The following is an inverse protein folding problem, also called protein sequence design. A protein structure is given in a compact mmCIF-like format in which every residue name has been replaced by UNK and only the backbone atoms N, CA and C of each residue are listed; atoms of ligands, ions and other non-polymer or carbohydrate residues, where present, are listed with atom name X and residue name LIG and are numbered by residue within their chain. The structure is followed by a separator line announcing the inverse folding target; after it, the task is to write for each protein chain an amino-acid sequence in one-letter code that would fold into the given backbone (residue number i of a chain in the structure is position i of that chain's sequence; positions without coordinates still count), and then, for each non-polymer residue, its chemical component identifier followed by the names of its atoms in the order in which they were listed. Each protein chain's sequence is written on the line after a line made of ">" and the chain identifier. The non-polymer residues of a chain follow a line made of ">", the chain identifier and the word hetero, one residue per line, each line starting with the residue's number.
data_IF_306790080541
#
_entry.id   IF_306790080541
#
_cell.length_a   1.000
_cell.length_b   1.000
_cell.length_c   1.000
_cell.angle_alpha   90.00
_cell.angle_beta   90.00
_cell.angle_gamma   90.00
#
_symmetry.space_group_name_H-M   'P 1'
#
loop_
_entity.id
_entity.type
_entity.pdbx_description
1 polymer ?
#
# COMPACT_ATOMS: atom_id res chain seq x y z
N UNK A 1 -24.04 1.81 11.85
CA UNK A 1 -24.26 1.91 10.31
C UNK A 1 -23.05 1.43 9.86
N UNK A 2 -22.91 0.56 9.27
CA UNK A 2 -21.57 -0.23 8.41
C UNK A 2 -22.03 0.62 7.11
N UNK A 3 -20.14 0.69 7.00
CA UNK A 3 -20.09 1.50 5.59
C UNK A 3 -20.31 1.00 4.27
N UNK A 4 -19.89 -0.43 4.43
CA UNK A 4 -20.02 -1.23 3.34
C UNK A 4 -21.08 -1.91 3.41
N UNK A 5 -22.16 -2.31 2.03
CA UNK A 5 -22.96 -3.15 1.72
C UNK A 5 -22.29 -4.61 1.19
N UNK A 6 -22.85 -5.85 1.82
CA UNK A 6 -22.73 -6.95 1.12
C UNK A 6 -22.68 -7.40 0.09
N UNK A 7 -23.98 -6.23 -0.48
CA UNK A 7 -24.34 -7.08 -2.56
C UNK A 7 -23.69 -5.86 -2.99
N UNK A 8 -22.77 -4.95 -2.84
CA UNK A 8 -21.48 -4.06 -3.53
C UNK A 8 -20.22 -5.11 -3.35
N UNK A 9 -20.29 -5.45 -2.28
CA UNK A 9 -18.91 -6.89 -2.34
C UNK A 9 -18.67 -7.57 -3.04
N UNK A 10 -19.72 -8.13 -3.05
CA UNK A 10 -20.65 -9.38 -3.92
C UNK A 10 -20.23 -8.69 -5.44
N UNK A 11 -20.76 -8.14 -5.96
CA UNK A 11 -21.02 -7.23 -6.89
C UNK A 11 -19.32 -7.16 -7.66
N UNK A 12 -18.60 -6.58 -6.97
CA UNK A 12 -17.15 -6.18 -7.45
C UNK A 12 -16.35 -7.75 -7.25
N UNK A 13 -16.52 -8.82 -6.51
CA UNK A 13 -15.84 -9.86 -6.59
C UNK A 13 -14.91 -10.39 -5.39
N UNK A 14 -15.35 -9.39 -4.30
CA UNK A 14 -13.86 -9.64 -3.17
C UNK A 14 -14.39 -10.82 -2.59
N UNK A 15 -15.58 -11.58 -2.43
CA UNK A 15 -15.52 -12.53 -2.36
C UNK A 15 -14.10 -14.20 -2.61
N UNK A 16 -13.48 -14.26 -4.35
CA UNK A 16 -12.84 -14.70 -4.85
C UNK A 16 -12.28 -14.81 -4.17
N UNK A 17 -11.21 -16.07 -3.42
CA UNK A 17 -9.95 -16.20 -2.92
C UNK A 17 -9.26 -16.90 -4.23
N UNK A 18 -8.08 -17.45 -3.67
CA UNK A 18 -7.09 -18.18 -5.00
C UNK A 18 -7.40 -19.45 -4.69
N UNK A 19 -7.46 -20.64 -5.76
CA UNK A 19 -7.04 -21.80 -5.53
C UNK A 19 -7.02 -22.70 -4.40
N UNK A 20 -7.33 -23.54 -4.10
CA UNK A 20 -7.16 -24.50 -3.14
C UNK A 20 -5.89 -25.03 -2.87
N UNK A 21 -5.34 -25.18 -3.48
CA UNK A 21 -3.60 -25.65 -3.68
C UNK A 21 -2.79 -25.06 -3.21
N UNK A 22 -2.96 -23.40 -3.30
CA UNK A 22 -2.47 -22.07 -2.80
C UNK A 22 -2.77 -21.20 -1.41
N UNK A 23 -3.62 -21.97 -0.99
CA UNK A 23 -4.27 -21.33 0.23
C UNK A 23 -3.07 -21.34 1.61
N UNK A 24 -3.64 -20.42 2.16
CA UNK A 24 -2.55 -20.85 3.86
C UNK A 24 -3.84 -21.14 4.89
N UNK A 25 -3.55 -22.30 5.29
CA UNK A 25 -4.51 -23.40 6.40
C UNK A 25 -4.75 -22.02 7.83
N UNK A 26 -4.17 -20.40 8.07
CA UNK A 26 -4.48 -20.06 8.87
C UNK A 26 -5.28 -19.03 8.26
N UNK A 27 -5.41 -18.77 6.80
CA UNK A 27 -6.79 -18.35 6.32
C UNK A 27 -7.98 -19.04 6.70
N UNK A 28 -8.33 -20.09 7.09
CA UNK A 28 -9.12 -20.90 7.74
C UNK A 28 -9.99 -20.28 8.06
N UNK A 29 -10.02 -19.38 9.22
CA UNK A 29 -11.27 -18.60 9.55
C UNK A 29 -12.13 -17.87 9.20
N UNK A 30 -11.71 -17.03 7.66
CA UNK A 30 -12.05 -15.83 7.05
C UNK A 30 -12.82 -16.51 5.89
N UNK A 31 -12.18 -18.06 5.53
CA UNK A 31 -13.00 -18.60 4.26
C UNK A 31 -14.03 -19.13 4.72
N UNK A 32 -15.56 -18.87 3.92
CA UNK A 32 -16.76 -19.75 3.86
C UNK A 32 -16.81 -20.96 3.74
N UNK A 33 -16.44 -21.06 1.95
CA UNK A 33 -16.58 -22.58 1.23
C UNK A 33 -15.52 -22.56 0.26
N UNK A 34 -15.77 -24.10 -0.57
CA UNK A 34 -14.57 -24.11 -1.84
C UNK A 34 -16.07 -24.30 -2.40
N UNK A 35 -15.78 -24.10 -3.65
CA UNK A 35 -16.22 -23.90 -4.82
C UNK A 35 -15.59 -24.10 -6.21
N UNK A 36 -15.92 -24.87 -6.80
CA UNK A 36 -14.62 -25.14 -7.99
C UNK A 36 -13.55 -25.09 -7.78
N UNK A 37 -12.98 -25.45 -6.89
CA UNK A 37 -11.42 -25.40 -6.60
C UNK A 37 -10.98 -24.44 -6.23
N UNK A 38 -11.86 -23.12 -5.82
CA UNK A 38 -11.76 -21.96 -5.71
C UNK A 38 -12.21 -21.57 -4.08
N UNK A 39 -11.01 -21.26 -3.00
CA UNK A 39 -11.85 -20.39 -1.69
C UNK A 39 -12.46 -19.28 -2.14
N UNK A 40 -13.73 -19.22 -1.26
CA UNK A 40 -14.79 -18.52 -1.07
C UNK A 40 -14.66 -17.29 0.22
N UNK A 41 -14.36 -16.21 0.30
CA UNK A 41 -14.18 -15.63 1.72
C UNK A 41 -15.41 -15.15 1.99
N UNK A 42 -15.41 -15.49 3.49
CA UNK A 42 -16.91 -14.65 4.39
C UNK A 42 -16.91 -13.51 3.73
N UNK A 43 -17.70 -12.95 3.18
CA UNK A 43 -18.35 -11.53 3.69
C UNK A 43 -18.62 -10.98 4.51
N UNK A 44 -19.27 -11.62 5.13
CA UNK A 44 -19.54 -10.78 6.46
C UNK A 44 -18.38 -10.45 7.59
N UNK A 45 -17.55 -11.05 7.29
CA UNK A 45 -16.20 -10.82 7.74
C UNK A 45 -15.63 -9.80 7.70
N UNK A 46 -15.68 -10.07 6.15
CA UNK A 46 -15.10 -8.58 5.28
C UNK A 46 -15.50 -7.73 5.77
N UNK A 47 -16.78 -7.36 5.81
CA UNK A 47 -17.65 -6.16 6.33
C UNK A 47 -17.13 -5.80 8.05
N UNK A 48 -16.96 -6.76 8.78
CA UNK A 48 -16.36 -6.04 10.45
C UNK A 48 -15.52 -5.46 10.11
N UNK A 49 -14.36 -6.54 9.09
CA UNK A 49 -13.14 -6.12 8.78
C UNK A 49 -12.70 -4.92 8.31
N UNK A 50 -13.19 -4.45 7.34
CA UNK A 50 -13.32 -3.24 7.14
C UNK A 50 -13.73 -2.11 7.90
N UNK A 51 -14.68 -2.64 8.66
CA UNK A 51 -15.22 -1.27 9.88
C UNK A 51 -14.03 -0.98 10.53
N UNK A 52 -13.85 -1.83 11.25
CA UNK A 52 -12.61 -2.16 12.01
C UNK A 52 -11.12 -1.11 11.78
N UNK A 53 -10.90 -1.79 10.63
CA UNK A 53 -9.57 -0.88 9.48
C UNK A 53 -10.34 0.76 9.74
N UNK A 54 -11.11 0.95 9.31
CA UNK A 54 -11.35 2.39 8.88
C UNK A 54 -11.36 3.42 9.83
N UNK A 55 -11.86 2.70 11.56
CA UNK A 55 -12.05 3.20 12.33
C UNK A 55 -10.92 3.53 12.93
N UNK A 56 -9.65 2.34 12.91
CA UNK A 56 -8.80 3.14 13.10
C UNK A 56 -7.96 4.15 12.17
N UNK A 57 -8.12 3.93 10.81
CA UNK A 57 -7.20 4.82 9.94
C UNK A 57 -8.08 6.13 10.05
N UNK A 58 -9.08 6.57 10.54
CA UNK A 58 -10.19 7.54 10.64
C UNK A 58 -9.30 8.30 12.13
N UNK A 59 -9.17 7.48 12.86
CA UNK A 59 -8.26 8.07 14.54
C UNK A 59 -6.74 8.26 14.51
N UNK A 60 -6.09 7.64 12.94
CA UNK A 60 -4.96 8.30 12.59
C UNK A 60 -5.18 9.44 12.27
N UNK A 61 -5.88 9.71 11.22
CA UNK A 61 -5.92 10.51 10.60
C UNK A 61 -6.85 12.32 11.08
N UNK A 62 -7.77 11.87 12.18
CA UNK A 62 -7.68 12.56 13.42
C UNK A 62 -6.27 13.40 14.07
N UNK A 63 -6.33 12.43 14.42
CA UNK A 63 -4.29 12.67 14.91
C UNK A 63 -3.31 13.28 14.31
N UNK A 64 -4.23 13.89 13.20
CA UNK A 64 -2.75 14.22 12.05
C UNK A 64 -2.04 13.16 11.82
N UNK A 65 -2.06 11.87 11.49
CA UNK A 65 -0.83 11.11 11.69
C UNK A 65 -1.09 10.67 10.19
N UNK A 66 0.03 10.40 9.94
CA UNK A 66 0.36 9.89 8.18
C UNK A 66 0.17 8.46 8.14
N UNK A 67 -0.58 8.14 7.09
CA UNK A 67 -0.61 6.50 7.23
C UNK A 67 -0.07 5.68 5.81
N UNK A 68 0.48 4.89 5.83
CA UNK A 68 1.89 4.96 4.21
C UNK A 68 0.84 3.79 3.24
N UNK A 69 0.65 4.00 1.86
CA UNK A 69 -0.23 3.51 1.33
C UNK A 69 0.86 2.36 0.24
N UNK A 70 1.08 0.74 0.42
CA UNK A 70 1.89 0.37 -0.43
C UNK A 70 1.33 -0.93 -1.32
N UNK A 71 1.39 -0.29 -2.41
CA UNK A 71 1.09 -1.55 -3.52
C UNK A 71 1.78 -1.26 -5.12
N UNK A 72 2.57 -2.64 -5.14
CA UNK A 72 3.27 -2.88 -6.21
C UNK A 72 3.07 -3.80 -7.59
N UNK A 73 1.63 -4.11 -7.32
CA UNK A 73 0.67 -5.07 -7.68
C UNK A 73 0.01 -4.25 -8.72
N UNK A 74 0.48 -4.78 -9.88
CA UNK A 74 -0.24 -3.91 -11.32
C UNK A 74 -1.91 -3.33 -11.57
N UNK A 75 -2.34 -4.50 -10.96
CA UNK A 75 -3.98 -3.85 -10.60
C UNK A 75 -4.31 -2.99 -9.96
N UNK A 76 -3.25 -2.74 -8.73
CA UNK A 76 -3.58 -2.09 -7.53
C UNK A 76 -2.88 -0.96 -7.36
N UNK A 77 -1.88 -0.43 -8.74
CA UNK A 77 -1.08 0.60 -8.04
C UNK A 77 -1.81 2.18 -8.69
N UNK A 78 -2.42 2.00 -9.77
CA UNK A 78 -3.20 3.49 -10.07
C UNK A 78 -4.38 3.56 -9.18
N UNK A 79 -4.72 2.37 -9.03
CA UNK A 79 -6.51 2.60 -7.42
C UNK A 79 -5.53 3.11 -6.39
N UNK A 80 -4.52 2.76 -5.82
CA UNK A 80 -3.73 2.85 -4.70
C UNK A 80 -3.43 4.40 -4.65
N UNK A 81 -2.76 4.81 -5.61
CA UNK A 81 -2.15 6.04 -6.03
C UNK A 81 -3.73 6.92 -6.02
N UNK A 82 -4.14 6.99 -6.61
CA UNK A 82 -5.47 7.44 -6.54
C UNK A 82 -6.25 7.89 -5.20
N UNK A 83 -6.32 6.88 -4.76
CA UNK A 83 -7.13 7.14 -3.33
C UNK A 83 -6.02 7.73 -2.45
N UNK A 84 -5.23 7.28 -2.29
CA UNK A 84 -3.76 7.70 -1.50
C UNK A 84 -4.00 9.46 -1.27
N UNK A 85 -3.80 9.90 -3.08
CA UNK A 85 -3.57 11.38 -3.03
C UNK A 85 -4.77 12.10 -3.30
N UNK A 86 -6.21 11.52 -3.36
CA UNK A 86 -7.65 12.23 -2.65
C UNK A 86 -7.09 12.64 -1.43
N UNK A 87 -7.08 11.84 -0.40
CA UNK A 87 -6.65 12.03 1.18
C UNK A 87 -5.47 12.38 1.44
N UNK A 88 -4.55 12.73 0.67
CA UNK A 88 -3.13 13.15 0.46
C UNK A 88 -2.50 12.70 1.69
N UNK A 89 -2.10 11.22 1.05
CA UNK A 89 -1.95 10.63 2.59
C UNK A 89 -0.35 9.56 1.24
N UNK A 90 0.86 9.71 2.07
CA UNK A 90 1.95 9.09 1.24
C UNK A 90 1.47 8.09 0.56
N UNK A 91 1.92 7.14 -0.66
CA UNK A 91 2.00 6.06 -0.68
C UNK A 91 3.16 5.56 -1.87
N UNK A 92 3.22 4.44 -1.92
CA UNK A 92 4.52 3.38 -2.81
C UNK A 92 3.78 2.42 -3.66
N UNK A 93 4.29 3.04 -5.33
CA UNK A 93 3.21 1.96 -5.81
C UNK A 93 4.30 1.13 -6.91
N UNK A 94 5.70 1.87 -7.14
CA UNK A 94 6.63 1.20 -8.37
C UNK A 94 7.48 0.06 -7.43
N UNK A 95 8.31 0.32 -6.69
CA UNK A 95 9.24 -0.19 -5.71
C UNK A 95 8.99 -0.53 -4.29
N UNK A 96 9.04 -1.29 -3.53
CA UNK A 96 9.45 -1.17 -2.49
C UNK A 96 11.15 -1.05 -2.42
N UNK A 97 11.69 0.32 -1.96
CA UNK A 97 13.30 -0.12 -1.72
C UNK A 97 13.54 -0.52 -0.27
N UNK A 98 14.64 -1.50 -0.25
CA UNK A 98 15.09 -2.28 1.27
C UNK A 98 14.69 -1.15 1.98
N UNK A 99 14.72 -1.56 3.40
CA UNK A 99 15.22 -0.13 4.33
C UNK A 99 14.22 0.92 4.50
N UNK A 100 13.36 0.78 3.67
CA UNK A 100 12.31 2.17 3.51
C UNK A 100 11.75 2.76 4.90
N UNK A 101 11.36 1.81 5.82
CA UNK A 101 10.93 1.91 6.99
C UNK A 101 12.35 2.08 7.95
N UNK A 102 13.20 0.93 7.91
CA UNK A 102 13.78 0.65 8.96
C UNK A 102 15.64 1.48 8.48
N UNK A 103 15.94 1.88 7.29
CA UNK A 103 16.80 2.87 7.16
C UNK A 103 16.00 4.52 6.97
N UNK A 104 15.09 4.67 7.52
CA UNK A 104 14.77 6.25 6.70
C UNK A 104 15.36 6.95 6.45
N UNK A 105 16.26 7.27 7.40
CA UNK A 105 17.13 7.94 7.42
C UNK A 105 18.35 8.27 6.00
N UNK A 106 18.38 7.53 5.67
CA UNK A 106 19.19 6.77 3.82
C UNK A 106 17.95 8.04 2.70
N UNK A 107 16.66 7.15 2.99
CA UNK A 107 15.63 7.28 2.30
C UNK A 107 15.34 9.03 1.75
N UNK A 108 15.54 9.55 3.58
CA UNK A 108 15.52 11.00 3.32
C UNK A 108 16.73 11.67 3.11
N UNK A 109 17.92 11.35 2.76
CA UNK A 109 19.00 11.12 1.71
C UNK A 109 18.72 11.74 0.49
N UNK A 110 18.37 10.71 -0.02
CA UNK A 110 18.07 10.24 -1.17
C UNK A 110 16.54 11.22 -2.04
N UNK A 111 15.62 11.91 -1.20
CA UNK A 111 14.57 12.66 -1.15
C UNK A 111 15.31 14.12 -1.07
N UNK A 112 16.23 14.48 -0.58
CA UNK A 112 17.11 15.94 -0.28
C UNK A 112 17.80 15.71 -1.23
N UNK A 113 18.72 14.79 -2.40
CA UNK A 113 18.96 14.72 -3.37
C UNK A 113 18.54 15.09 -4.48
N UNK A 114 17.15 14.54 -4.83
CA UNK A 114 16.15 14.98 -5.58
C UNK A 114 15.94 16.24 -5.92
N UNK A 115 15.61 16.77 -4.64
CA UNK A 115 15.07 18.17 -4.50
C UNK A 115 16.38 19.02 -4.28
N UNK A 116 17.70 18.50 -4.24
CA UNK A 116 19.10 19.54 -4.76
C UNK A 116 19.00 19.62 -5.94
N UNK A 117 18.93 18.48 -6.99
CA UNK A 117 18.44 18.53 -8.40
C UNK A 117 17.56 19.36 -8.87
N UNK A 118 16.45 19.76 -8.47
CA UNK A 118 15.52 20.76 -8.88
C UNK A 118 15.91 21.54 -8.46
N UNK A 119 16.22 22.12 -7.82
CA UNK A 119 17.35 23.88 -7.35
C UNK A 119 17.74 23.93 -8.04
N UNK A 120 18.87 22.70 -9.00
CA UNK A 120 19.97 23.25 -9.41
C UNK A 120 19.14 23.73 -11.01
N UNK A 121 17.99 23.26 -11.05
CA UNK A 121 17.67 23.20 -12.46
C UNK A 121 16.60 24.38 -12.60
N UNK A 122 16.42 25.08 -11.19
CA UNK A 122 15.77 26.48 -11.04
C UNK A 122 17.10 27.44 -11.31
N UNK A 123 17.62 27.08 -10.46
CA UNK A 123 18.75 27.93 -10.29
C UNK A 123 20.09 28.83 -11.70
N UNK A 124 19.58 27.77 -12.87
CA UNK A 124 20.43 28.00 -14.18
C UNK A 124 21.79 27.36 -13.80
N UNK A 125 22.12 26.61 -12.85
CA UNK A 125 23.71 25.64 -12.73
C UNK A 125 23.41 24.33 -13.50
N UNK A 126 22.33 24.00 -13.70
CA UNK A 126 22.35 22.94 -14.71
C UNK A 126 22.71 23.34 -15.93
N UNK A 127 22.41 24.37 -16.38
CA UNK A 127 22.94 24.85 -18.00
C UNK A 127 24.50 25.14 -17.78
N UNK A 128 25.03 24.96 -17.10
CA UNK A 128 27.04 24.91 -16.93
C UNK A 128 27.32 23.74 -16.77
N UNK A 129 26.58 22.36 -16.90
CA UNK A 129 27.58 21.31 -16.72
C UNK A 129 27.12 21.06 -18.15
N UNK A 130 28.39 20.06 -18.57
CA UNK A 130 28.29 19.29 -19.69
C UNK A 130 27.21 18.55 -20.44
N UNK A 131 26.93 18.16 -21.36
CA UNK A 131 25.55 17.57 -21.85
C UNK A 131 25.80 16.39 -21.34
N UNK A 132 26.75 15.74 -21.54
CA UNK A 132 26.64 14.28 -20.52
C UNK A 132 26.13 13.97 -19.34
N UNK A 133 26.52 14.87 -18.21
CA UNK A 133 26.32 15.27 -17.11
C UNK A 133 24.35 15.84 -16.75
N UNK A 134 24.44 16.56 -17.65
CA UNK A 134 22.71 17.06 -17.55
C UNK A 134 22.22 15.90 -17.94
N UNK A 135 22.38 14.79 -18.90
CA UNK A 135 21.64 13.60 -19.49
C UNK A 135 21.49 12.56 -17.77
N UNK A 136 22.88 12.52 -17.03
CA UNK A 136 22.58 11.83 -16.22
C UNK A 136 21.94 11.95 -14.80
N UNK A 137 22.27 13.43 -14.97
CA UNK A 137 20.97 14.03 -13.51
C UNK A 137 20.30 13.64 -14.13
N UNK A 138 19.33 13.92 -14.99
CA UNK A 138 18.35 14.55 -15.24
C UNK A 138 17.48 12.74 -15.64
N UNK A 139 18.48 11.52 -15.62
CA UNK A 139 17.79 10.39 -15.55
C UNK A 139 17.74 10.02 -14.07
N UNK A 140 18.70 10.65 -12.93
CA UNK A 140 19.18 9.98 -12.17
C UNK A 140 17.84 10.43 -11.34
N UNK A 141 17.36 12.26 -11.31
CA UNK A 141 16.08 12.73 -10.76
C UNK A 141 15.32 12.10 -11.56
N UNK A 142 14.73 11.34 -12.48
CA UNK A 142 13.43 10.88 -13.18
C UNK A 142 13.92 9.37 -12.28
N UNK A 143 14.87 8.79 -11.73
CA UNK A 143 14.14 7.37 -11.23
C UNK A 143 13.90 7.56 -9.50
N UNK A 144 14.41 8.56 -9.00
CA UNK A 144 14.00 9.55 -7.95
C UNK A 144 12.56 9.16 -7.74
N UNK A 145 12.76 10.41 -8.66
CA UNK A 145 10.94 10.85 -8.17
C UNK A 145 9.84 9.14 -8.54
N UNK A 146 10.23 8.96 -9.56
CA UNK A 146 9.12 7.61 -9.50
C UNK A 146 9.96 7.14 -8.41
N UNK A 147 10.38 6.79 -7.51
CA UNK A 147 10.47 5.55 -7.18
C UNK A 147 10.16 6.39 -5.74
N UNK A 148 10.59 7.48 -5.48
CA UNK A 148 10.14 8.37 -3.70
C UNK A 148 9.53 9.33 -3.96
N UNK A 149 9.10 9.88 -5.32
CA UNK A 149 8.39 11.54 -5.68
C UNK A 149 7.00 11.47 -4.33
N UNK A 150 6.30 10.39 -4.23
CA UNK A 150 4.95 10.53 -3.42
C UNK A 150 5.37 10.15 -2.07
N UNK A 151 6.44 10.12 -1.55
CA UNK A 151 6.96 9.94 -0.09
C UNK A 151 8.21 11.45 -0.23
N UNK A 152 7.94 12.42 -0.87
CA UNK A 152 8.79 13.58 -0.24
C UNK A 152 8.18 14.25 0.67
N UNK A 153 7.39 14.31 0.51
CA UNK A 153 6.75 15.21 1.77
C UNK A 153 6.72 14.37 3.39
N UNK A 154 6.72 13.27 3.38
CA UNK A 154 7.08 12.52 4.96
C UNK A 154 8.40 12.68 5.32
N UNK A 155 8.18 13.61 6.42
CA UNK A 155 8.96 14.27 7.59
C UNK A 155 9.45 12.98 8.19
N UNK A 156 8.66 12.40 8.61
CA UNK A 156 8.87 11.12 10.17
C UNK A 156 8.37 9.90 9.78
N UNK A 157 8.70 8.66 10.27
CA UNK A 157 7.94 7.15 10.20
C UNK A 157 6.43 7.55 9.88
N UNK A 158 5.56 6.80 9.42
CA UNK A 158 4.42 6.49 9.15
C UNK A 158 3.48 6.16 10.06
N UNK A 159 2.55 6.64 11.29
CA UNK A 159 2.04 5.69 11.72
C UNK A 159 1.07 4.56 12.00
N UNK A 160 1.18 3.92 10.50
CA UNK A 160 0.35 3.29 10.16
C UNK A 160 0.83 2.49 8.49
N UNK A 161 0.93 1.54 7.77
CA UNK A 161 1.02 0.94 6.76
C UNK A 161 -0.53 0.65 6.44
N UNK A 162 -0.87 0.47 4.96
CA UNK A 162 -1.82 -0.08 4.04
C UNK A 162 -1.24 -0.68 3.31
N UNK A 163 -1.70 -2.30 3.31
CA UNK A 163 -0.65 -2.83 2.02
C UNK A 163 -1.77 -3.90 1.64
N UNK A 164 -1.26 -3.67 0.02
CA UNK A 164 -2.36 -4.84 -0.65
C UNK A 164 -1.51 -5.45 -1.41
N UNK A 165 -1.73 -6.38 -1.23
CA UNK A 165 -1.38 -7.72 -1.43
C UNK A 165 0.25 -8.42 -0.82
N UNK A 166 -0.12 -8.95 0.70
CA UNK A 166 0.88 -8.81 1.60
C UNK A 166 1.68 -10.21 1.44
N UNK A 167 1.33 -11.04 -0.02
CA UNK A 167 2.42 -11.75 -0.36
C UNK A 167 3.87 -11.24 -1.04
N UNK A 168 3.11 -10.02 -2.00
CA UNK A 168 4.11 -9.43 -2.87
C UNK A 168 4.84 -8.57 -1.79
N UNK A 169 4.04 -7.86 -1.29
CA UNK A 169 4.52 -6.44 -0.18
C UNK A 169 5.44 -6.83 1.58
N UNK A 170 5.32 -8.48 1.61
CA UNK A 170 6.35 -9.25 2.44
C UNK A 170 7.62 -7.89 3.25
N UNK A 171 8.09 -7.15 2.55
CA UNK A 171 9.27 -6.55 2.86
C UNK A 171 8.77 -5.22 3.52
N UNK A 172 7.93 -4.68 2.97
CA UNK A 172 7.12 -3.91 3.74
C UNK A 172 6.30 -3.85 4.79
N UNK A 173 5.79 -5.20 5.13
CA UNK A 173 4.95 -5.49 6.45
C UNK A 173 6.08 -6.44 7.53
N UNK A 174 7.24 -7.26 7.11
CA UNK A 174 8.57 -7.29 8.00
C UNK A 174 8.87 -6.13 8.89
N UNK A 175 9.21 -4.78 7.58
CA UNK A 175 10.01 -3.64 8.38
C UNK A 175 8.99 -2.62 9.09
N UNK A 176 8.26 -3.36 9.17
CA UNK A 176 6.42 -2.20 9.89
C UNK A 176 6.38 -3.02 11.32
N UNK A 177 6.91 -4.58 10.95
CA UNK A 177 6.25 -5.26 12.11
C UNK A 177 7.81 -5.16 13.11
N UNK A 178 8.93 -5.03 12.56
CA UNK A 178 10.28 -4.47 13.43
C UNK A 178 10.33 -3.30 14.08
N UNK A 179 9.64 -2.38 13.46
CA UNK A 179 9.70 -0.90 13.78
C UNK A 179 8.05 -0.92 14.83
N UNK A 180 7.28 -1.71 14.97
CA UNK A 180 6.29 -2.06 15.61
C UNK A 180 5.10 -0.92 15.21
N UNK A 181 5.14 -0.67 14.10
CA UNK A 181 3.99 0.35 12.90
C UNK A 181 2.88 -1.12 12.52
N UNK A 182 1.86 -0.54 13.02
CA UNK A 182 0.40 -1.15 12.48
C UNK A 182 0.40 -1.54 11.40
N UNK A 183 0.06 -2.61 11.07
CA UNK A 183 0.02 -2.92 9.55
C UNK A 183 -1.58 -3.29 9.41
N UNK A 184 -2.31 -2.51 8.50
CA UNK A 184 -3.45 -2.73 7.66
C UNK A 184 -3.66 -3.61 6.56
N UNK A 185 -3.47 -3.99 6.03
CA UNK A 185 -3.86 -5.29 4.73
C UNK A 185 -5.17 -5.61 4.20
N UNK A 186 -4.74 -5.84 2.91
CA UNK A 186 -6.00 -6.71 2.24
C UNK A 186 -5.12 -8.18 1.80
N UNK A 187 -5.90 -9.14 2.77
CA UNK A 187 -5.36 -10.20 2.70
C UNK A 187 -6.32 -11.19 1.90
N UNK A 188 -5.77 -11.95 0.95
CA UNK A 188 -6.64 -13.26 -0.14
C UNK A 188 -5.88 -14.22 0.98
N UNK A 189 -6.39 -15.51 0.43
CA UNK A 189 -6.60 -16.81 0.95
C UNK A 189 -5.31 -17.23 1.01
N UNK A 190 -4.30 -16.55 -0.07
CA UNK A 190 -2.81 -17.73 0.22
C UNK A 190 -1.80 -16.38 0.76
N UNK A 191 -2.49 -15.93 1.60
CA UNK A 191 -1.61 -15.23 2.50
C UNK A 191 -1.56 -15.38 4.59
N UNK A 192 -0.43 -14.96 4.72
CA UNK A 192 -0.48 -15.19 6.31
C UNK A 192 -1.17 -13.97 6.86
N UNK A 193 -1.81 -13.80 7.55
CA UNK A 193 -2.54 -13.06 7.99
C UNK A 193 -1.82 -12.56 9.38
N UNK A 194 -1.23 -13.97 10.45
CA UNK A 194 -0.61 -13.80 11.41
C UNK A 194 0.63 -12.18 11.82
N UNK A 195 0.65 -11.98 10.44
CA UNK A 195 1.62 -10.90 11.12
C UNK A 195 0.99 -9.12 10.52
N UNK A 196 -0.33 -9.15 10.63
CA UNK A 196 -0.71 -7.82 9.86
C UNK A 196 -2.21 -7.95 11.26
N UNK A 197 -2.12 -6.51 11.57
CA UNK A 197 -2.96 -6.45 13.16
C UNK A 197 -4.23 -6.19 12.62
N UNK A 198 -4.32 -5.04 11.46
CA UNK A 198 -5.84 -5.29 11.37
C UNK A 198 -6.30 -5.82 9.50
N UNK A 199 -6.58 -7.45 9.47
CA UNK A 199 -6.63 -8.41 8.56
C UNK A 199 -8.36 -7.63 8.01
N UNK A 200 -8.04 -7.72 6.71
CA UNK A 200 -9.36 -7.23 5.65
C UNK A 200 -9.47 -8.29 4.74
N UNK A 201 -9.56 -9.45 4.94
CA UNK A 201 -10.08 -10.43 4.12
C UNK A 201 -10.67 -10.45 2.93
N UNK A 202 -10.26 -10.20 1.27
CA UNK A 202 -10.62 -10.08 0.66
C UNK A 202 -9.68 -10.53 -0.80
N UNK A 203 -10.53 -10.57 -2.33
CA UNK A 203 -9.97 -10.40 -3.28
C UNK A 203 -8.89 -9.26 -3.68
N UNK A 204 -7.43 -9.33 -3.50
CA UNK A 204 -6.11 -8.34 -4.15
C UNK A 204 -5.98 -8.79 -5.35
N UNK A 205 -6.31 -9.62 -6.66
CA UNK A 205 -6.18 -10.02 -7.78
C UNK A 205 -7.66 -8.75 -8.93
N UNK A 206 -8.89 -8.50 -8.47
CA UNK A 206 -9.58 -7.97 -8.83
C UNK A 206 -9.45 -6.23 -8.58
N UNK A 207 -9.68 -5.71 -9.94
CA UNK A 207 -9.34 -3.99 -9.59
C UNK A 207 -10.61 -3.24 -8.93
N UNK A 208 -11.82 -4.10 -9.36
CA UNK A 208 -12.97 -3.39 -8.37
C UNK A 208 -12.87 -4.03 -6.97
N UNK A 209 -12.61 -5.48 -6.61
CA UNK A 209 -12.60 -5.40 -5.58
C UNK A 209 -11.63 -4.43 -4.47
N UNK A 210 -10.66 -4.20 -5.06
CA UNK A 210 -9.07 -3.54 -4.29
C UNK A 210 -9.86 -2.09 -4.30
N UNK A 211 -10.25 -1.11 -5.38
CA UNK A 211 -10.79 0.03 -5.74
C UNK A 211 -12.31 0.13 -4.37
N UNK A 212 -12.92 -1.15 -4.52
CA UNK A 212 -14.07 -0.67 -3.03
C UNK A 212 -13.54 -0.81 -1.87
N UNK A 213 -12.50 -1.52 -1.69
CA UNK A 213 -11.92 -2.13 -0.02
C UNK A 213 -11.22 -0.90 0.22
N UNK A 214 -10.59 -0.80 -0.23
CA UNK A 214 -9.66 0.77 -0.29
C UNK A 214 -10.96 2.23 0.04
N UNK A 215 -11.53 2.64 -0.88
CA UNK A 215 -12.63 3.30 -0.93
C UNK A 215 -13.45 3.08 0.86
N UNK A 216 -13.98 2.00 0.84
CA UNK A 216 -14.70 2.00 1.92
C UNK A 216 -13.81 2.23 3.49
N UNK A 217 -12.74 1.80 3.62
CA UNK A 217 -11.82 2.13 4.49
C UNK A 217 -11.46 3.43 4.75
N UNK A 218 -11.06 4.48 3.65
CA UNK A 218 -10.66 5.35 3.90
C UNK A 218 -12.23 6.30 4.38
#
# INVERSE_FOLDING_TARGET
>A
MSRTNFQDLLDAGVHFGHLKRKWNPKMAPYIFMEKNGIHIIDLHKTVVKIDEAANVMKQLAHAGRKILFVATKKQAKDIVAECAQKVNMPYVTERWAGGMLTNFPTIRKAVKKMNTIDKMMTDGTFETLAKRERLQISRQRAKLEKNLGSIADLNRLPSAIFVVDVQKEINAVREANRLNIPVIAMVDTCCDPTTIDYVIPANDDAAKSIQLSIQQAL
#
